data_IF_441435092797
#
_entry.id   IF_441435092797
#
_cell.length_a   1.000
_cell.length_b   1.000
_cell.length_c   1.000
_cell.angle_alpha   90.00
_cell.angle_beta   90.00
_cell.angle_gamma   90.00
#
_symmetry.space_group_name_H-M   'P 1'
#
loop_
_entity.id
_entity.type
_entity.pdbx_description
1 polymer ?
#
# COMPACT_ATOMS: atom_id res chain seq x y z
N UNK A 1 7.64 17.03 -9.80
CA UNK A 1 7.01 17.28 -10.88
C UNK A 1 5.64 16.26 -10.28
N UNK A 2 4.10 16.65 -9.94
CA UNK A 2 3.64 15.47 -9.60
C UNK A 2 3.23 14.06 -10.54
N UNK A 3 3.39 13.29 -10.06
CA UNK A 3 3.29 11.58 -10.46
C UNK A 3 1.94 12.08 -11.13
N UNK A 4 2.00 11.28 -12.61
CA UNK A 4 0.61 11.40 -13.44
C UNK A 4 0.05 9.99 -12.59
N UNK A 5 -1.17 9.39 -12.98
CA UNK A 5 -2.38 8.50 -12.91
C UNK A 5 -1.56 7.59 -13.46
N UNK A 6 -1.74 7.65 -14.94
CA UNK A 6 -0.95 6.91 -15.89
C UNK A 6 0.48 5.99 -15.33
N UNK A 7 1.39 6.71 -14.76
CA UNK A 7 2.50 6.15 -14.73
C UNK A 7 2.56 5.18 -12.87
N UNK A 8 1.26 5.65 -12.54
CA UNK A 8 0.97 5.08 -10.90
C UNK A 8 0.54 3.60 -11.31
N UNK A 9 -0.26 3.70 -12.33
CA UNK A 9 -1.10 2.04 -12.73
C UNK A 9 0.24 1.29 -13.63
N UNK A 10 0.74 2.18 -14.49
CA UNK A 10 2.08 1.74 -15.08
C UNK A 10 2.60 0.85 -14.12
N UNK A 11 3.57 1.42 -12.98
CA UNK A 11 4.00 0.65 -12.15
C UNK A 11 3.22 -0.71 -11.11
N UNK A 12 2.16 -0.57 -10.98
CA UNK A 12 1.16 -1.27 -10.15
C UNK A 12 1.06 -2.81 -11.20
N UNK A 13 0.86 -2.25 -12.33
CA UNK A 13 1.09 -3.18 -13.77
C UNK A 13 2.28 -4.25 -13.27
N UNK A 14 3.51 -3.15 -13.34
CA UNK A 14 5.03 -3.83 -13.64
C UNK A 14 4.71 -5.11 -12.03
N UNK A 15 4.39 -4.48 -10.71
CA UNK A 15 4.54 -4.83 -9.82
C UNK A 15 3.54 -6.36 -9.75
N UNK A 16 2.35 -6.30 -10.16
CA UNK A 16 1.49 -7.51 -9.93
C UNK A 16 2.27 -8.57 -11.57
N UNK A 17 3.11 -7.89 -12.15
CA UNK A 17 3.30 -8.91 -13.33
C UNK A 17 4.51 -9.88 -13.07
N UNK A 18 5.51 -8.91 -12.24
CA UNK A 18 6.69 -9.62 -11.52
C UNK A 18 6.11 -10.26 -10.15
N UNK A 19 5.09 -10.22 -9.31
CA UNK A 19 4.56 -11.23 -8.51
C UNK A 19 4.42 -12.33 -9.32
N UNK A 20 3.48 -12.30 -10.58
CA UNK A 20 3.14 -13.57 -10.86
C UNK A 20 4.13 -14.72 -11.74
N UNK A 21 5.32 -13.55 -12.02
CA UNK A 21 6.16 -14.42 -12.38
C UNK A 21 7.24 -15.61 -11.74
N UNK A 22 7.40 -14.51 -10.49
CA UNK A 22 7.91 -15.17 -9.06
C UNK A 22 6.78 -16.71 -8.95
N UNK A 23 5.20 -16.33 -8.73
CA UNK A 23 4.49 -17.69 -8.54
C UNK A 23 4.75 -18.71 -9.49
N UNK A 24 4.90 -18.60 -11.02
CA UNK A 24 5.26 -19.37 -11.56
C UNK A 24 6.19 -20.59 -10.99
N UNK A 25 7.36 -19.34 -10.71
CA UNK A 25 8.37 -20.47 -10.61
C UNK A 25 8.21 -21.11 -8.95
N UNK A 26 8.11 -20.67 -8.38
CA UNK A 26 8.02 -20.93 -6.68
C UNK A 26 6.99 -22.74 -6.62
N UNK A 27 5.64 -22.30 -7.65
CA UNK A 27 4.79 -23.00 -7.49
C UNK A 27 3.76 -23.26 -6.34
N UNK A 28 2.97 -23.90 -6.26
CA UNK A 28 1.59 -23.76 -5.47
C UNK A 28 1.85 -24.20 -4.09
N UNK A 29 2.70 -25.14 -3.94
CA UNK A 29 3.02 -25.42 -2.15
C UNK A 29 4.06 -24.29 -1.01
N UNK A 30 4.41 -23.37 -2.15
CA UNK A 30 5.41 -22.42 -0.98
C UNK A 30 4.30 -21.29 -1.24
N UNK A 31 4.47 -20.80 -0.20
CA UNK A 31 3.11 -19.69 0.83
C UNK A 31 3.96 -18.51 0.75
N UNK A 32 5.61 -18.45 1.56
CA UNK A 32 6.26 -17.58 1.67
C UNK A 32 7.70 -17.66 1.16
N UNK A 33 7.66 -16.41 -0.07
CA UNK A 33 9.21 -16.76 -0.83
C UNK A 33 10.37 -15.58 -0.11
N UNK A 34 9.23 -14.63 0.65
CA UNK A 34 10.17 -13.56 0.90
C UNK A 34 11.77 -14.15 1.41
N UNK A 35 12.04 -15.38 2.07
CA UNK A 35 13.17 -15.54 2.81
C UNK A 35 14.12 -16.24 1.44
N UNK A 36 13.65 -16.65 0.01
CA UNK A 36 14.60 -17.22 -0.53
C UNK A 36 15.77 -16.75 -1.19
N UNK A 37 16.52 -16.40 -1.01
CA UNK A 37 17.94 -16.14 -1.72
C UNK A 37 17.47 -15.50 -2.55
N UNK A 38 17.47 -15.85 -4.03
CA UNK A 38 16.72 -15.45 -5.40
C UNK A 38 15.82 -14.63 -5.21
N UNK A 39 14.78 -14.28 -3.93
CA UNK A 39 14.14 -12.74 -3.59
C UNK A 39 14.88 -11.66 -3.06
N UNK A 40 15.98 -12.03 -2.09
CA UNK A 40 16.71 -11.60 -2.05
C UNK A 40 17.71 -10.16 -3.15
N UNK A 41 18.07 -11.32 -3.85
CA UNK A 41 18.65 -10.86 -5.16
C UNK A 41 18.03 -9.56 -5.83
N UNK A 42 16.74 -10.15 -5.84
CA UNK A 42 15.77 -9.45 -6.69
C UNK A 42 15.03 -8.14 -6.21
N UNK A 43 14.94 -8.47 -4.85
CA UNK A 43 14.82 -6.89 -4.30
C UNK A 43 16.00 -5.86 -3.91
N UNK A 44 17.42 -6.19 -4.13
CA UNK A 44 17.88 -5.53 -4.58
C UNK A 44 18.38 -4.75 -5.72
N UNK A 45 17.95 -5.99 -6.64
CA UNK A 45 18.19 -5.08 -8.41
C UNK A 45 16.59 -4.16 -7.97
N UNK A 46 15.63 -4.55 -7.63
CA UNK A 46 14.25 -3.24 -7.79
C UNK A 46 15.10 -2.05 -7.50
N UNK A 47 15.35 -2.41 -5.71
CA UNK A 47 15.82 -1.38 -5.17
C UNK A 47 16.78 -0.26 -5.89
N UNK A 48 17.96 -1.28 -6.45
CA UNK A 48 18.93 -0.41 -7.32
C UNK A 48 17.92 0.56 -8.80
N UNK A 49 17.06 -0.34 -9.44
CA UNK A 49 16.15 0.51 -10.43
C UNK A 49 16.03 1.75 -9.47
N UNK A 50 15.26 1.60 -8.41
CA UNK A 50 14.61 2.31 -8.27
C UNK A 50 15.08 3.82 -7.84
N UNK A 51 16.04 3.33 -7.37
CA UNK A 51 17.09 4.73 -6.41
C UNK A 51 17.86 5.28 -7.49
N UNK A 52 18.59 4.84 -8.73
CA UNK A 52 19.76 4.98 -9.51
C UNK A 52 19.34 5.81 -11.01
N UNK A 53 18.04 4.66 -11.13
CA UNK A 53 17.06 5.13 -12.53
C UNK A 53 15.91 5.87 -12.67
N UNK A 54 15.07 4.95 -11.61
CA UNK A 54 13.94 5.82 -11.31
C UNK A 54 13.80 7.31 -10.17
N UNK A 55 14.64 7.50 -9.41
CA UNK A 55 15.21 7.99 -8.16
C UNK A 55 13.92 9.72 -8.31
N UNK A 56 13.61 9.92 -9.54
CA UNK A 56 12.82 10.88 -9.74
C UNK A 56 11.11 10.80 -9.07
N UNK A 57 11.23 9.67 -9.60
CA UNK A 57 9.85 8.95 -9.44
C UNK A 57 9.86 7.30 -9.55
N UNK A 58 10.16 6.63 -8.42
CA UNK A 58 10.47 5.33 -7.93
C UNK A 58 9.01 4.51 -8.19
N UNK A 59 9.22 3.68 -8.76
CA UNK A 59 8.06 2.53 -8.87
C UNK A 59 8.47 1.28 -7.38
N UNK A 60 8.21 1.36 -6.83
CA UNK A 60 9.16 0.57 -5.44
C UNK A 60 8.04 -0.46 -5.69
N UNK A 61 8.38 -2.26 -5.44
CA UNK A 61 7.55 -3.04 -5.11
C UNK A 61 7.82 -4.16 -3.94
N UNK A 62 7.26 -3.88 -3.21
CA UNK A 62 7.40 -4.33 -1.59
C UNK A 62 6.98 -6.00 -1.65
N UNK A 63 7.95 -6.94 -1.47
CA UNK A 63 8.39 -8.46 -1.54
C UNK A 63 7.47 -8.95 0.05
N UNK A 64 6.22 -8.23 0.12
CA UNK A 64 6.02 -8.44 1.35
C UNK A 64 3.83 -9.04 0.94
N UNK A 65 4.09 -10.30 2.02
CA UNK A 65 2.61 -10.74 1.81
C UNK A 65 3.17 -12.68 1.24
N UNK A 66 2.23 -13.40 0.63
CA UNK A 66 2.12 -14.93 0.36
C UNK A 66 1.87 -14.83 -0.85
N UNK A 67 2.79 -16.10 -1.72
CA UNK A 67 2.11 -16.53 -3.15
C UNK A 67 0.72 -16.16 -3.55
N UNK A 68 -0.66 -16.50 -2.38
CA UNK A 68 -1.73 -16.50 -2.52
C UNK A 68 -2.38 -14.99 -2.38
N UNK A 69 -1.79 -14.28 -1.50
CA UNK A 69 -2.36 -12.77 -1.58
C UNK A 69 -2.01 -12.35 -2.73
N UNK A 70 -0.97 -12.43 -3.45
CA UNK A 70 -0.45 -11.63 -4.50
C UNK A 70 -1.40 -12.36 -5.82
N UNK A 71 -1.39 -13.18 -5.92
CA UNK A 71 -2.43 -13.86 -6.68
C UNK A 71 -4.15 -13.35 -6.86
N UNK A 72 -4.37 -13.27 -5.25
CA UNK A 72 -5.26 -12.03 -5.52
C UNK A 72 -5.86 -10.64 -5.56
N UNK A 73 -4.91 -10.06 -5.23
CA UNK A 73 -4.52 -8.94 -5.41
C UNK A 73 -4.26 -8.54 -6.97
N UNK A 74 -3.55 -9.67 -7.66
CA UNK A 74 -3.39 -9.35 -9.44
C UNK A 74 -4.71 -9.61 -10.26
N UNK A 75 -5.43 -10.95 -9.04
CA UNK A 75 -7.25 -11.26 -10.13
C UNK A 75 -7.87 -9.24 -9.84
N UNK A 76 -8.25 -9.09 -8.42
CA UNK A 76 -8.45 -7.36 -8.16
C UNK A 76 -8.23 -6.86 -8.98
N UNK A 77 -6.67 -6.64 -9.31
CA UNK A 77 -6.02 -5.21 -10.07
C UNK A 77 -6.95 -5.54 -11.57
N UNK A 78 -6.44 -6.69 -12.16
CA UNK A 78 -6.74 -7.37 -13.38
C UNK A 78 -8.15 -6.77 -13.75
N UNK A 79 -9.08 -7.00 -12.30
CA UNK A 79 -11.01 -6.77 -12.65
C UNK A 79 -11.32 -5.24 -12.80
N UNK A 80 -10.20 -4.38 -12.02
CA UNK A 80 -10.59 -3.40 -11.72
C UNK A 80 -10.09 -2.20 -13.58
N UNK A 81 -8.61 -2.88 -13.92
CA UNK A 81 -8.09 -2.69 -14.95
C UNK A 81 -9.43 -2.79 -16.33
N UNK A 82 -9.84 -4.03 -16.50
CA UNK A 82 -10.21 -4.78 -17.48
C UNK A 82 -12.35 -4.27 -17.29
N UNK A 83 -12.43 -3.32 -16.19
CA UNK A 83 -14.24 -3.31 -15.64
C UNK A 83 -14.81 -2.24 -16.89
N UNK A 84 -14.54 -1.44 -17.25
CA UNK A 84 -15.51 -0.44 -18.58
C UNK A 84 -15.16 -1.57 -20.05
N UNK A 85 -14.30 -2.81 -19.91
CA UNK A 85 -14.59 -3.13 -20.77
C UNK A 85 -15.29 -4.47 -20.99
N UNK A 86 -15.68 -5.14 -19.58
CA UNK A 86 -16.11 -6.19 -19.21
C UNK A 86 -17.64 -5.42 -18.86
N UNK A 87 -17.91 -4.39 -18.46
CA UNK A 87 -19.30 -3.88 -18.72
C UNK A 87 -19.79 -3.67 -20.06
N UNK A 88 -19.08 -2.92 -20.75
CA UNK A 88 -19.41 -2.79 -22.37
C UNK A 88 -19.47 -3.93 -23.27
N UNK A 89 -18.70 -4.70 -22.71
CA UNK A 89 -18.87 -6.43 -24.00
C UNK A 89 -20.28 -7.29 -23.03
N UNK A 90 -20.22 -7.04 -22.27
CA UNK A 90 -21.57 -7.23 -21.40
C UNK A 90 -22.84 -6.72 -22.33
N UNK A 91 -23.19 -5.60 -22.66
CA UNK A 91 -24.37 -5.25 -23.43
C UNK A 91 -24.66 -6.04 -24.52
N UNK A 92 -23.54 -6.92 -25.40
CA UNK A 92 -23.44 -6.61 -26.68
C UNK A 92 -23.74 -8.71 -27.11
N UNK A 93 -23.93 -8.96 -25.56
CA UNK A 93 -24.12 -10.82 -26.18
C UNK A 93 -25.16 -11.69 -25.66
N UNK A 94 -25.65 -12.18 -26.14
CA UNK A 94 -26.75 -13.18 -25.92
C UNK A 94 -26.90 -14.17 -24.75
N UNK A 95 -25.37 -15.03 -24.56
CA UNK A 95 -25.11 -16.33 -23.90
C UNK A 95 -23.94 -15.61 -22.56
N UNK A 96 -24.78 -14.75 -22.03
CA UNK A 96 -23.83 -13.87 -20.88
C UNK A 96 -23.47 -14.56 -19.95
N UNK A 97 -24.42 -15.00 -19.36
CA UNK A 97 -24.44 -15.49 -17.86
C UNK A 97 -23.99 -16.67 -17.58
N UNK A 98 -23.68 -17.49 -18.17
CA UNK A 98 -23.00 -18.77 -18.63
C UNK A 98 -21.14 -18.54 -18.72
N UNK A 99 -21.29 -17.93 -19.02
CA UNK A 99 -19.32 -17.89 -19.81
C UNK A 99 -18.63 -16.61 -18.85
N UNK A 100 -19.90 -16.12 -17.98
CA UNK A 100 -18.99 -14.84 -17.18
C UNK A 100 -19.34 -15.45 -15.60
N UNK A 101 -20.73 -16.13 -15.24
CA UNK A 101 -20.52 -16.27 -13.85
C UNK A 101 -20.02 -16.59 -12.93
N UNK A 102 -19.41 -17.98 -13.54
CA UNK A 102 -17.96 -18.39 -12.19
C UNK A 102 -17.21 -17.58 -12.30
N UNK A 103 -16.94 -17.00 -12.81
CA UNK A 103 -16.06 -15.97 -12.62
C UNK A 103 -15.61 -14.66 -12.02
N UNK A 104 -17.23 -14.28 -12.32
CA UNK A 104 -18.16 -13.16 -11.48
C UNK A 104 -18.19 -13.42 -10.15
N UNK A 105 -18.51 -14.60 -9.81
CA UNK A 105 -18.65 -15.38 -8.07
C UNK A 105 -17.28 -15.37 -7.61
N UNK A 106 -16.18 -16.11 -8.06
CA UNK A 106 -14.70 -15.96 -7.90
C UNK A 106 -14.17 -14.24 -7.42
N UNK A 107 -14.76 -13.49 -8.49
CA UNK A 107 -13.84 -12.21 -7.90
C UNK A 107 -14.64 -11.32 -6.62
N UNK A 108 -16.57 -11.82 -6.86
CA UNK A 108 -16.85 -11.12 -5.79
C UNK A 108 -16.64 -11.48 -4.75
N UNK A 109 -16.38 -12.87 -4.71
CA UNK A 109 -15.48 -12.98 -3.36
C UNK A 109 -14.24 -12.55 -2.43
N UNK A 110 -13.57 -12.54 -3.56
CA UNK A 110 -11.89 -11.80 -3.28
C UNK A 110 -12.31 -10.32 -2.73
N UNK A 111 -13.49 -9.37 -3.86
CA UNK A 111 -13.85 -8.18 -3.88
C UNK A 111 -14.45 -8.30 -1.95
N UNK A 112 -15.21 -9.05 -1.63
CA UNK A 112 -15.68 -9.08 -0.27
C UNK A 112 -14.61 -8.65 0.96
N UNK A 113 -13.66 -9.61 0.59
CA UNK A 113 -12.78 -10.44 1.36
C UNK A 113 -11.88 -9.00 1.49
N UNK A 114 -11.77 -8.39 0.57
CA UNK A 114 -10.89 -7.00 0.78
C UNK A 114 -11.48 -5.63 0.79
N UNK A 115 -12.90 -5.94 0.29
CA UNK A 115 -13.57 -3.91 0.85
C UNK A 115 -12.95 -3.93 2.09
N UNK A 116 -13.47 -4.83 2.86
CA UNK A 116 -13.19 -4.44 4.39
C UNK A 116 -11.76 -3.94 5.04
N UNK A 117 -10.68 -4.34 4.28
CA UNK A 117 -9.30 -4.27 4.64
C UNK A 117 -8.76 -3.10 3.82
N UNK A 118 -9.29 -2.95 2.83
CA UNK A 118 -8.92 -1.83 1.83
C UNK A 118 -9.87 -0.64 1.75
N UNK A 119 -11.06 -0.55 2.15
CA UNK A 119 -12.10 0.40 2.03
C UNK A 119 -12.16 1.00 3.25
N UNK A 120 -11.69 2.37 3.86
CA UNK A 120 -12.25 3.08 4.81
C UNK A 120 -13.12 3.94 4.76
N UNK A 121 -14.50 3.76 5.02
CA UNK A 121 -15.57 4.67 4.74
C UNK A 121 -15.94 5.46 5.78
N UNK A 122 -16.52 6.56 5.60
CA UNK A 122 -17.20 7.72 6.71
C UNK A 122 -18.52 7.45 6.73
N UNK A 123 -19.29 7.93 7.68
CA UNK A 123 -20.59 7.88 7.91
C UNK A 123 -21.32 9.14 6.57
N UNK A 124 -20.31 9.87 5.96
CA UNK A 124 -20.85 11.17 4.77
C UNK A 124 -21.08 10.09 3.61
N UNK A 125 -20.67 8.07 3.36
CA UNK A 125 -20.74 7.59 2.42
C UNK A 125 -19.34 7.53 1.81
N UNK A 126 -18.55 8.59 2.10
CA UNK A 126 -17.01 9.10 0.89
C UNK A 126 -16.20 7.77 1.47
N UNK A 127 -15.78 7.14 1.06
CA UNK A 127 -14.45 6.19 1.04
C UNK A 127 -13.48 6.73 0.47
N UNK A 128 -12.21 6.30 1.56
CA UNK A 128 -10.88 6.21 1.03
C UNK A 128 -9.92 4.42 0.57
N UNK A 129 -9.40 4.52 -0.06
CA UNK A 129 -8.79 3.33 -0.69
C UNK A 129 -6.97 3.29 0.26
N UNK A 130 -7.05 2.29 0.95
CA UNK A 130 -5.92 2.00 1.53
C UNK A 130 -5.03 0.73 0.48
N UNK A 131 -5.77 0.63 -0.55
CA UNK A 131 -4.83 -0.45 -1.55
C UNK A 131 -4.78 -0.19 -2.18
N UNK A 132 -4.52 1.41 -3.24
CA UNK A 132 -4.07 1.83 -4.53
C UNK A 132 -3.67 1.34 -5.61
N UNK A 133 -2.66 -0.12 -5.33
CA UNK A 133 -1.97 -0.56 -6.21
C UNK A 133 -2.89 -1.62 -6.82
N UNK A 134 -4.39 -2.25 -6.28
CA UNK A 134 -5.15 -3.13 -6.96
C UNK A 134 -6.61 -3.09 -6.50
N UNK A 135 -7.07 -2.39 -5.60
CA UNK A 135 -8.27 -2.26 -5.22
C UNK A 135 -9.14 -0.59 -5.21
N UNK A 136 -10.12 -0.90 -5.60
CA UNK A 136 -11.30 0.47 -5.69
C UNK A 136 -12.62 0.78 -4.79
N UNK A 137 -12.70 1.90 -3.78
CA UNK A 137 -13.69 1.43 -2.76
C UNK A 137 -15.22 2.06 -3.81
N UNK A 138 -14.88 2.62 -4.78
CA UNK A 138 -16.36 3.17 -5.35
C UNK A 138 -16.81 1.92 -5.52
N UNK A 139 -18.42 2.04 -5.56
CA UNK A 139 -19.15 1.29 -5.55
C UNK A 139 -19.51 1.03 -6.77
N UNK A 140 -19.44 1.89 -7.67
CA UNK A 140 -19.28 1.52 -9.64
C UNK A 140 -18.48 -0.08 -10.14
N UNK A 141 -17.44 -0.47 -9.39
CA UNK A 141 -17.04 -1.64 -9.50
C UNK A 141 -17.30 -2.30 -8.51
N UNK A 142 -18.31 -2.75 -8.11
CA UNK A 142 -19.05 -3.64 -6.59
C UNK A 142 -19.07 -5.04 -8.34
N UNK A 143 -18.96 -6.02 -7.92
CA UNK A 143 -19.13 -6.63 -9.21
C UNK A 143 -20.64 -7.11 -9.49
N UNK A 144 -21.33 -7.01 -8.39
CA UNK A 144 -22.40 -6.98 -8.09
C UNK A 144 -23.62 -6.34 -9.69
N UNK A 145 -22.80 -5.00 -9.85
CA UNK A 145 -23.61 -4.43 -11.18
C UNK A 145 -23.25 -4.68 -12.44
N UNK A 146 -22.20 -5.23 -12.68
CA UNK A 146 -21.91 -6.60 -13.66
C UNK A 146 -22.85 -7.87 -13.32
N UNK A 147 -23.34 -8.41 -12.52
CA UNK A 147 -23.95 -9.56 -12.56
C UNK A 147 -25.57 -9.20 -12.56
N UNK A 148 -25.72 -7.83 -12.41
CA UNK A 148 -27.50 -7.22 -12.44
C UNK A 148 -27.56 -7.05 -13.98
N UNK A 149 -26.18 -6.60 -14.52
CA UNK A 149 -26.47 -6.53 -16.09
C UNK A 149 -26.34 -7.87 -17.15
N UNK A 150 -26.03 -8.87 -16.32
CA UNK A 150 -26.02 -10.35 -17.39
C UNK A 150 -27.43 -10.75 -17.12
N UNK A 151 -28.25 -10.31 -16.34
CA UNK A 151 -29.59 -10.88 -16.68
C UNK A 151 -29.67 -12.88 -16.46
N UNK A 152 -29.15 -13.46 -15.30
CA UNK A 152 -28.68 -14.44 -15.11
C UNK A 152 -30.40 -14.84 -14.52
N UNK A 153 -30.48 -16.22 -15.10
CA UNK A 153 -31.64 -16.84 -14.20
C UNK A 153 -31.72 -16.57 -12.62
N UNK A 154 -33.03 -16.64 -11.83
CA UNK A 154 -33.60 -16.47 -10.54
C UNK A 154 -32.67 -17.10 -9.84
N UNK A 155 -32.17 -18.16 -9.70
CA UNK A 155 -31.52 -19.40 -9.06
C UNK A 155 -30.17 -18.71 -8.83
N UNK A 156 -29.57 -18.16 -10.05
CA UNK A 156 -28.09 -17.92 -9.88
C UNK A 156 -28.12 -16.17 -9.29
N UNK A 157 -29.30 -15.53 -9.00
CA UNK A 157 -29.48 -14.27 -8.48
C UNK A 157 -29.50 -14.33 -6.92
N UNK A 158 -30.54 -15.70 -6.46
CA UNK A 158 -29.98 -15.85 -5.26
C UNK A 158 -29.29 -16.38 -4.28
N UNK A 159 -28.14 -16.71 -5.36
CA UNK A 159 -26.61 -16.92 -4.66
C UNK A 159 -25.69 -15.83 -5.17
N UNK A 160 -26.24 -14.85 -5.81
CA UNK A 160 -24.80 -13.62 -5.76
C UNK A 160 -25.34 -12.50 -4.69
N UNK A 161 -24.33 -12.13 -4.06
CA UNK A 161 -24.85 -11.06 -3.30
C UNK A 161 -24.11 -10.45 -3.39
N UNK A 162 -24.79 -9.09 -2.94
CA UNK A 162 -24.25 -7.41 -3.08
C UNK A 162 -22.85 -7.25 -1.96
N UNK A 163 -21.50 -7.60 -2.25
CA UNK A 163 -21.04 -6.84 -1.07
C UNK A 163 -20.99 -5.41 -0.50
N UNK A 164 -21.36 -5.37 0.70
CA UNK A 164 -21.44 -4.23 1.47
C UNK A 164 -20.44 -3.54 1.99
N UNK A 165 -20.79 -2.14 2.39
CA UNK A 165 -19.52 -1.35 2.70
C UNK A 165 -19.37 -1.17 4.26
N UNK A 166 -18.54 -1.13 4.81
CA UNK A 166 -17.77 -1.50 5.58
C UNK A 166 -18.75 -0.65 6.78
N UNK A 167 -18.82 -0.59 8.15
CA UNK A 167 -19.75 0.44 8.53
C UNK A 167 -18.80 1.59 9.00
N UNK A 168 -19.66 2.76 8.50
CA UNK A 168 -18.97 4.21 8.19
C UNK A 168 -18.43 4.38 10.01
N UNK A 169 -17.20 4.58 9.80
CA UNK A 169 -16.19 5.16 10.79
C UNK A 169 -16.59 6.70 11.23
N UNK A 170 -16.72 7.31 11.89
CA UNK A 170 -17.53 8.38 12.78
C UNK A 170 -16.22 9.31 12.84
N UNK A 171 -16.16 10.19 11.85
CA UNK A 171 -15.17 11.69 11.98
C UNK A 171 -15.19 11.73 13.67
N UNK A 172 -15.59 12.30 14.56
CA UNK A 172 -15.03 12.27 16.01
C UNK A 172 -14.42 10.96 16.19
N UNK A 173 -14.68 9.28 16.40
CA UNK A 173 -13.61 8.58 16.42
C UNK A 173 -12.81 8.79 16.13
N UNK A 174 -12.01 8.96 14.98
CA UNK A 174 -11.02 8.98 13.94
C UNK A 174 -10.45 10.37 14.89
N UNK A 175 -10.85 11.40 15.16
CA UNK A 175 -10.48 12.60 15.58
C UNK A 175 -9.82 12.17 17.04
N UNK A 176 -10.58 11.59 18.22
CA UNK A 176 -10.30 11.31 19.48
C UNK A 176 -9.07 10.13 19.57
N UNK A 177 -9.54 9.03 18.58
CA UNK A 177 -8.11 8.22 18.09
C UNK A 177 -6.68 8.94 17.79
N UNK A 178 -6.73 9.70 16.66
CA UNK A 178 -5.64 10.82 16.30
C UNK A 178 -4.34 11.06 17.88
N UNK A 179 -5.87 12.10 18.32
CA UNK A 179 -5.52 12.81 19.42
C UNK A 179 -4.60 11.79 20.57
N UNK A 180 -5.53 11.12 20.56
CA UNK A 180 -4.96 9.53 21.81
C UNK A 180 -3.59 9.48 21.16
N UNK A 181 -3.16 8.85 20.17
CA UNK A 181 -1.98 8.73 20.03
C UNK A 181 -1.30 10.25 19.73
N UNK A 182 -0.92 11.06 19.10
CA UNK A 182 -0.59 12.52 19.66
C UNK A 182 0.02 12.24 20.84
N UNK A 183 -1.36 12.51 21.81
CA UNK A 183 -1.01 12.20 23.53
C UNK A 183 -0.11 11.59 23.74
N UNK A 184 -0.03 10.24 23.28
CA UNK A 184 1.03 9.01 23.46
C UNK A 184 2.69 9.10 23.12
N UNK A 185 2.44 10.08 21.60
CA UNK A 185 4.05 10.14 21.29
C UNK A 185 4.54 11.69 21.64
N UNK A 186 3.45 12.20 22.32
CA UNK A 186 3.95 13.52 23.27
C UNK A 186 4.54 12.99 24.40
N UNK A 187 3.59 12.04 25.17
CA UNK A 187 4.03 11.61 26.53
C UNK A 187 5.55 10.56 26.20
N UNK A 188 6.10 10.27 25.21
CA UNK A 188 6.90 9.48 24.84
C UNK A 188 8.11 10.35 24.46
N UNK A 189 7.85 11.48 23.79
CA UNK A 189 9.12 12.72 24.22
C UNK A 189 8.93 13.62 25.48
N UNK A 190 9.41 12.36 26.74
CA UNK A 190 9.31 13.03 28.12
C UNK A 190 10.24 14.73 27.90
N UNK A 191 9.38 15.77 28.08
CA UNK A 191 10.29 16.68 28.40
C UNK A 191 11.72 16.75 29.58
N UNK A 192 11.84 15.96 29.70
CA UNK A 192 12.93 15.25 30.60
C UNK A 192 14.53 15.06 29.45
N UNK A 193 13.73 14.74 28.29
CA UNK A 193 14.63 13.73 27.38
C UNK A 193 15.29 14.95 26.11
N UNK A 194 14.01 15.98 26.53
CA UNK A 194 14.51 17.24 25.64
C UNK A 194 15.29 18.07 26.44
N UNK A 195 15.56 18.21 28.05
CA UNK A 195 16.13 18.63 28.73
C UNK A 195 17.80 18.21 28.55
N UNK A 196 17.60 16.91 29.01
CA UNK A 196 18.71 16.53 28.89
C UNK A 196 20.04 16.17 27.86
N UNK A 197 19.27 16.09 26.42
CA UNK A 197 19.82 16.19 25.25
C UNK A 197 20.77 17.62 25.49
N UNK A 198 19.94 19.09 25.37
CA UNK A 198 19.94 20.64 25.50
C UNK A 198 21.26 20.74 26.36
N UNK A 199 21.19 19.96 27.41
CA UNK A 199 22.56 20.62 28.36
C UNK A 199 23.51 19.39 28.46
N UNK A 200 23.22 18.28 27.80
CA UNK A 200 24.17 17.67 27.12
C UNK A 200 25.36 18.58 26.14
N UNK A 201 24.22 18.86 25.14
CA UNK A 201 24.65 19.50 23.61
C UNK A 201 25.72 20.88 24.13
N UNK A 202 25.06 21.60 25.26
CA UNK A 202 25.75 23.01 25.56
C UNK A 202 27.42 22.39 26.37
N UNK A 203 27.44 21.25 27.12
CA UNK A 203 28.34 20.59 27.85
C UNK A 203 29.47 20.28 26.92
N UNK A 204 29.31 19.47 25.48
CA UNK A 204 29.63 19.36 24.48
C UNK A 204 30.50 20.79 24.08
N UNK A 205 29.65 21.58 24.01
CA UNK A 205 30.31 23.34 23.15
C UNK A 205 30.68 23.43 23.99
N UNK A 206 31.07 23.34 25.13
CA UNK A 206 31.92 24.13 26.03
C UNK A 206 33.46 23.52 26.42
N UNK A 207 32.94 22.49 26.16
CA UNK A 207 34.17 21.46 26.04
C UNK A 207 35.35 21.73 24.79
N UNK A 208 34.78 21.84 23.84
CA UNK A 208 35.52 21.97 22.24
C UNK A 208 35.97 23.50 22.46
N UNK A 209 35.01 24.67 23.17
CA UNK A 209 36.44 26.14 23.56
C UNK A 209 37.32 25.87 24.39
N UNK A 210 36.76 25.20 25.10
CA UNK A 210 38.03 24.74 26.18
C UNK A 210 39.45 24.30 25.69
N UNK A 211 39.11 23.40 24.97
CA UNK A 211 40.18 22.86 23.61
C UNK A 211 41.12 23.66 23.25
N UNK A 212 39.98 24.12 22.11
CA UNK A 212 40.54 25.47 21.36
C UNK A 212 41.18 26.50 22.11
N UNK A 213 40.39 27.21 23.22
CA UNK A 213 41.05 27.82 24.24
C UNK A 213 43.06 27.36 24.59
N UNK A 214 42.73 25.88 25.08
CA UNK A 214 44.12 25.71 25.44
C UNK A 214 45.26 25.63 24.82
N UNK A 215 44.91 24.89 23.55
CA UNK A 215 45.46 24.90 21.67
C UNK A 215 46.20 26.34 21.59
N UNK A 216 45.11 27.22 21.28
CA UNK A 216 45.67 28.67 20.81
C UNK A 216 46.93 28.83 22.29
N UNK A 217 46.63 28.95 23.67
CA UNK A 217 47.12 29.36 24.60
C UNK A 217 48.85 28.71 24.08
N UNK A 218 48.64 27.37 24.25
CA UNK A 218 49.99 26.27 24.27
C UNK A 218 50.68 26.88 22.91
N UNK A 219 50.11 27.77 21.58
CA UNK A 219 50.86 27.93 20.51
C UNK A 219 51.51 29.00 20.85
N UNK A 220 51.05 30.09 21.36
CA UNK A 220 51.40 31.64 21.44
C UNK A 220 52.49 31.63 22.71
N UNK A 221 52.75 30.89 23.59
CA UNK A 221 53.73 30.19 24.35
C UNK A 221 54.86 29.66 23.16
N UNK A 222 54.86 28.72 22.70
CA UNK A 222 56.13 27.93 21.45
C UNK A 222 56.26 29.22 20.61
N UNK A 223 55.56 30.22 20.44
CA UNK A 223 56.24 31.37 19.50
C UNK A 223 57.29 32.32 20.37
N UNK A 224 56.79 32.46 20.99
CA UNK A 224 57.75 33.65 22.31
C UNK A 224 59.12 32.58 22.98
N UNK A 225 58.94 31.45 23.11
CA UNK A 225 61.04 30.83 23.33
C UNK A 225 61.34 30.75 22.28
#
# INVERSE_FOLDING_TARGET
>A
MPRSIEREERCYLIKHWLYDEIRKKFGANYNDVSEEPVIAELKDVVYHINNYYLHDQPCYCDFVGTLKTWKEEKELHDYFQSYDKIESNIEKDSGRCNRYFNKLVAINKLYEEHFGKCCYCYRSGDCYDSCPGYFKCDDKYNPYNIFVKLDCNEENSKSFKKANKPQGIDNYVISETIKSILLALKSKFDLFDFVTISVLGILGILMIFFIFYKVNKNISISIIY
#
